data_IF_517564278348
#
_entry.id   IF_517564278348
#
_cell.length_a   1.000
_cell.length_b   1.000
_cell.length_c   1.000
_cell.angle_alpha   90.00
_cell.angle_beta   90.00
_cell.angle_gamma   90.00
#
_symmetry.space_group_name_H-M   'P 1'
#
loop_
_entity.id
_entity.type
_entity.pdbx_description
1 polymer ?
#
# COMPACT_ATOMS: atom_id res chain seq x y z
N UNK A 1 0.90 -11.10 -5.71
CA UNK A 1 1.50 -10.30 -6.16
C UNK A 1 2.00 -9.74 -7.36
N UNK A 2 2.57 -9.24 -8.67
CA UNK A 2 3.77 -8.96 -8.62
C UNK A 2 4.88 -7.84 -7.75
N UNK A 3 6.02 -7.47 -7.90
CA UNK A 3 6.56 -6.70 -7.14
C UNK A 3 6.10 -4.84 -7.93
N UNK A 4 6.03 -4.33 -6.83
CA UNK A 4 5.99 -2.69 -7.50
C UNK A 4 7.14 -2.26 -7.65
N UNK A 5 7.40 -1.59 -9.16
CA UNK A 5 8.55 -0.85 -9.90
C UNK A 5 8.32 0.30 -9.26
N UNK A 6 9.88 1.05 -8.49
CA UNK A 6 10.36 2.21 -8.49
C UNK A 6 11.04 2.58 -9.36
N UNK A 7 11.09 3.40 -9.77
CA UNK A 7 12.20 4.47 -10.34
C UNK A 7 12.11 5.62 -9.78
N UNK A 8 13.21 6.35 -9.27
CA UNK A 8 13.27 7.36 -8.64
C UNK A 8 15.19 7.73 -8.84
N UNK A 9 15.20 9.09 -8.77
CA UNK A 9 16.57 9.57 -9.33
C UNK A 9 17.52 8.50 -10.07
N UNK A 10 16.78 7.84 -11.42
CA UNK A 10 17.15 7.19 -12.32
C UNK A 10 18.19 5.69 -11.66
N UNK A 11 17.43 5.40 -10.28
CA UNK A 11 17.89 4.43 -10.16
C UNK A 11 16.33 3.57 -10.00
N UNK A 12 16.07 2.15 -10.45
CA UNK A 12 15.40 1.43 -10.34
C UNK A 12 15.13 0.34 -9.19
N UNK A 13 14.50 0.40 -8.43
CA UNK A 13 14.31 -0.87 -7.20
C UNK A 13 12.43 -1.58 -7.65
N UNK A 14 12.39 -2.79 -7.36
CA UNK A 14 11.97 -3.65 -7.46
C UNK A 14 11.22 -3.82 -6.00
N UNK A 15 10.09 -3.46 -5.13
CA UNK A 15 9.29 -3.69 -3.86
C UNK A 15 8.34 -4.56 -4.13
N UNK A 16 8.80 -5.97 -3.08
CA UNK A 16 7.42 -6.81 -3.25
C UNK A 16 6.56 -6.52 -2.70
N UNK A 17 5.41 -6.97 -2.74
CA UNK A 17 4.24 -7.02 -2.24
C UNK A 17 4.05 -7.97 -1.54
N UNK A 18 3.76 -7.89 -0.01
CA UNK A 18 3.46 -9.04 1.14
C UNK A 18 1.99 -9.78 0.50
N UNK A 19 2.30 -10.81 0.57
CA UNK A 19 1.65 -12.09 0.32
C UNK A 19 0.09 -11.81 1.60
N UNK A 20 -1.36 -12.01 0.63
CA UNK A 20 -2.04 -12.29 1.07
C UNK A 20 -2.91 -13.50 0.04
N UNK A 21 -3.71 -13.80 0.93
CA UNK A 21 -4.73 -15.26 0.69
C UNK A 21 -6.04 -14.78 -0.23
N UNK A 22 -5.93 -15.21 -1.54
CA UNK A 22 -7.04 -14.79 -2.40
C UNK A 22 -8.51 -14.84 -1.82
N UNK A 23 -8.29 -15.65 -0.50
CA UNK A 23 -10.02 -15.47 0.13
C UNK A 23 -10.21 -14.54 0.81
N UNK A 24 -9.01 -13.82 1.13
CA UNK A 24 -9.31 -12.62 2.29
C UNK A 24 -9.84 -11.35 0.87
N UNK A 25 -9.40 -11.29 -0.30
CA UNK A 25 -9.92 -10.56 -1.19
C UNK A 25 -11.66 -10.52 -1.48
N UNK A 26 -11.86 -9.20 -0.57
CA UNK A 26 -13.31 -9.06 -0.89
C UNK A 26 -13.62 -8.15 -2.38
N UNK A 27 -13.35 -7.34 -2.34
CA UNK A 27 -13.28 -6.05 -3.41
C UNK A 27 -12.02 -5.93 -3.84
N UNK A 28 -11.53 -5.40 -4.95
CA UNK A 28 -10.50 -4.07 -5.21
C UNK A 28 -10.19 -3.11 -5.66
N UNK A 29 -11.89 -3.06 -5.39
CA UNK A 29 -12.30 -1.23 -5.44
C UNK A 29 -11.40 -0.38 -4.62
N UNK A 30 -10.91 0.90 -4.67
CA UNK A 30 -9.98 1.25 -4.30
C UNK A 30 -8.81 1.24 -3.54
N UNK A 31 -8.57 0.20 -4.69
CA UNK A 31 -6.50 0.02 -3.90
C UNK A 31 -5.72 0.77 -4.11
N UNK A 32 -6.10 1.19 -5.53
CA UNK A 32 -4.87 2.15 -5.98
C UNK A 32 -4.89 3.53 -5.01
N UNK A 33 -5.88 3.58 -4.64
CA UNK A 33 -6.63 5.81 -4.35
C UNK A 33 -6.00 5.32 -2.58
N UNK A 34 -6.45 3.70 -2.05
CA UNK A 34 -5.66 3.59 -0.61
C UNK A 34 -3.88 3.96 -0.73
N UNK A 35 -3.64 2.33 -1.71
CA UNK A 35 -2.04 2.85 -2.05
C UNK A 35 -1.37 4.09 -1.96
N UNK A 36 -1.94 4.91 -2.84
CA UNK A 36 -1.60 6.37 -2.87
C UNK A 36 -1.99 6.90 -1.40
N UNK A 37 -2.53 7.15 -0.72
CA UNK A 37 -2.50 7.42 0.17
C UNK A 37 -1.87 6.91 1.34
N UNK A 38 -1.28 5.42 1.45
CA UNK A 38 -0.23 5.33 2.54
C UNK A 38 1.14 5.52 1.81
N UNK A 39 1.07 5.93 0.86
CA UNK A 39 2.64 6.16 -0.12
C UNK A 39 2.55 7.61 0.34
N UNK A 40 1.61 8.36 0.26
CA UNK A 40 1.62 9.68 0.48
C UNK A 40 1.73 10.18 2.13
N UNK A 41 1.46 9.15 3.23
CA UNK A 41 1.24 9.53 4.37
C UNK A 41 2.57 9.36 5.34
N UNK A 42 3.51 8.55 4.09
CA UNK A 42 4.91 8.68 4.67
C UNK A 42 5.77 9.23 4.13
N UNK A 43 5.84 9.77 2.75
CA UNK A 43 6.20 10.77 2.53
C UNK A 43 6.25 11.92 2.86
N UNK A 44 5.06 12.32 3.77
CA UNK A 44 4.79 13.98 4.02
C UNK A 44 5.66 13.92 5.61
N UNK A 45 6.11 12.56 5.84
CA UNK A 45 6.78 12.36 7.14
C UNK A 45 8.29 12.62 7.02
N UNK A 46 8.85 12.70 5.62
CA UNK A 46 10.06 12.61 5.32
C UNK A 46 10.42 11.26 5.33
N UNK A 47 9.90 10.17 4.94
CA UNK A 47 10.45 9.05 5.27
C UNK A 47 10.56 8.82 3.94
N UNK A 48 11.67 7.69 3.62
CA UNK A 48 12.24 6.90 2.12
C UNK A 48 11.06 6.56 1.55
N UNK A 49 11.20 6.89 0.46
CA UNK A 49 10.37 6.30 -0.53
C UNK A 49 10.15 4.11 -0.74
N UNK A 50 11.18 3.80 -0.38
CA UNK A 50 10.77 2.63 0.01
C UNK A 50 9.57 2.24 1.23
N UNK A 51 9.90 2.93 2.38
CA UNK A 51 8.59 2.89 3.31
C UNK A 51 7.72 3.27 3.12
N UNK A 52 7.45 4.39 2.32
CA UNK A 52 6.21 4.83 0.94
C UNK A 52 5.41 3.75 0.87
N UNK A 53 6.28 3.01 -0.25
CA UNK A 53 5.86 2.32 -0.63
C UNK A 53 5.06 1.15 -0.14
N UNK A 54 5.89 0.67 1.26
CA UNK A 54 5.49 -0.59 2.17
C UNK A 54 4.38 -0.03 2.78
N UNK A 55 4.22 1.28 3.31
CA UNK A 55 2.67 1.62 3.72
C UNK A 55 1.57 2.23 2.91
N UNK A 56 1.64 2.31 1.33
CA UNK A 56 0.80 1.98 0.35
C UNK A 56 0.62 0.29 0.37
N UNK A 57 1.76 -0.60 0.31
CA UNK A 57 0.87 -1.88 0.01
C UNK A 57 0.35 -2.27 1.18
N UNK A 58 0.24 -1.83 2.74
CA UNK A 58 -0.52 -2.21 3.66
C UNK A 58 -1.65 -1.61 3.54
N UNK A 59 -1.84 -0.55 3.53
CA UNK A 59 -3.50 0.53 2.79
C UNK A 59 -4.04 -0.50 1.73
N UNK A 60 -3.50 -0.86 0.94
CA UNK A 60 -4.17 -1.14 -0.63
C UNK A 60 -4.97 -2.76 0.18
N UNK A 61 -3.89 -3.24 0.59
CA UNK A 61 -4.25 -4.24 1.54
C UNK A 61 -5.33 -4.68 2.47
N UNK A 62 -5.32 -3.29 2.96
CA UNK A 62 -6.51 -3.37 4.26
C UNK A 62 -7.84 -3.22 3.45
N UNK A 63 -7.68 -1.89 2.45
CA UNK A 63 -9.53 -1.69 1.65
C UNK A 63 -9.69 -2.74 0.83
N UNK A 64 -8.97 -3.56 0.02
CA UNK A 64 -9.21 -4.45 -0.28
C UNK A 64 -10.13 -5.84 0.39
N UNK A 65 -9.52 -6.01 1.96
CA UNK A 65 -10.30 -7.11 2.47
C UNK A 65 -11.67 -6.62 2.87
N UNK A 66 -12.48 -5.12 2.27
CA UNK A 66 -13.50 -4.74 3.10
C UNK A 66 -14.32 -4.36 1.39
N UNK A 67 -15.79 -4.50 1.60
CA UNK A 67 -16.53 -3.90 0.45
C UNK A 67 -15.89 -2.43 0.29
N UNK A 68 -16.42 -1.71 -0.64
CA UNK A 68 -16.08 -0.37 -0.89
C UNK A 68 -14.60 0.18 -1.11
N UNK A 69 -14.76 1.00 -0.50
CA UNK A 69 -13.22 1.80 -0.65
C UNK A 69 -13.65 2.46 0.93
N UNK A 70 -13.54 1.50 1.71
CA UNK A 70 -13.80 1.21 3.44
C UNK A 70 -12.23 1.35 4.18
N UNK A 71 -12.15 1.96 5.26
CA UNK A 71 -10.84 1.99 5.96
C UNK A 71 -11.73 1.68 7.81
N UNK A 72 -11.04 0.97 8.19
CA UNK A 72 -11.06 0.59 9.85
C UNK A 72 -10.82 1.83 10.63
N UNK A 73 -11.44 1.94 11.74
CA UNK A 73 -11.68 3.41 12.34
C UNK A 73 -10.33 3.57 13.38
N UNK A 74 -9.27 2.76 13.60
CA UNK A 74 -8.05 2.82 14.16
C UNK A 74 -7.04 2.18 12.82
N UNK A 75 -5.90 3.26 12.38
CA UNK A 75 -4.77 2.75 11.68
C UNK A 75 -4.20 1.88 12.44
N UNK A 76 -3.30 0.58 12.11
CA UNK A 76 -2.39 -0.19 12.81
C UNK A 76 -1.51 -0.46 12.27
N UNK A 77 -1.10 0.52 11.30
CA UNK A 77 0.06 1.06 10.27
C UNK A 77 1.00 1.20 11.54
N UNK A 78 2.20 0.54 11.50
CA UNK A 78 3.63 0.75 12.04
C UNK A 78 4.87 0.72 11.42
N UNK A 79 5.24 1.90 11.11
CA UNK A 79 6.87 2.14 10.60
C UNK A 79 8.23 1.15 10.40
#
# INVERSE_FOLDING_TARGET
>A
AKPTIVVHNGELKLIEVPTLDQSEIVDTNGAGDAFVGGFISQLARDKSIQKSVEAGHWAAQVVIRRSGCTLPETCEYTD
#
